data_IF_817540099095
#
_entry.id   IF_817540099095
#
_cell.length_a   1.000
_cell.length_b   1.000
_cell.length_c   1.000
_cell.angle_alpha   90.00
_cell.angle_beta   90.00
_cell.angle_gamma   90.00
#
_symmetry.space_group_name_H-M   'P 1'
#
loop_
_entity.id
_entity.type
_entity.pdbx_description
1 polymer ?
#
# COMPACT_ATOMS: atom_id res chain seq x y z
N UNK A 1 -21.52 13.22 8.27
CA UNK A 1 -21.99 14.26 9.52
C UNK A 1 -23.24 14.67 9.41
N UNK A 2 -23.75 15.53 8.49
CA UNK A 2 -24.99 15.93 8.36
C UNK A 2 -26.55 14.70 8.15
N UNK A 3 -26.42 14.56 7.44
CA UNK A 3 -26.96 12.82 7.05
C UNK A 3 -27.16 12.11 8.07
N UNK A 4 -25.87 12.27 8.75
CA UNK A 4 -26.29 10.90 9.77
C UNK A 4 -26.64 11.30 11.51
N UNK A 5 -27.10 13.03 11.46
CA UNK A 5 -27.58 13.14 12.62
C UNK A 5 -28.96 12.86 13.26
N UNK A 6 -29.95 12.71 11.60
CA UNK A 6 -30.98 12.16 12.13
C UNK A 6 -30.96 11.14 12.49
N UNK A 7 -30.74 9.79 11.57
CA UNK A 7 -30.85 8.27 11.74
C UNK A 7 -29.97 8.01 12.84
N UNK A 8 -28.49 8.28 12.70
CA UNK A 8 -27.90 7.68 13.79
C UNK A 8 -26.80 9.12 14.60
N UNK A 9 -27.20 9.63 15.42
CA UNK A 9 -26.93 10.69 15.88
C UNK A 9 -25.35 10.50 16.65
N UNK A 10 -25.05 9.20 17.26
CA UNK A 10 -23.78 8.87 17.72
C UNK A 10 -23.21 8.64 16.57
N UNK A 11 -23.44 8.68 15.43
CA UNK A 11 -22.21 8.48 14.58
C UNK A 11 -21.57 10.58 13.73
N UNK A 12 -22.71 11.14 14.59
CA UNK A 12 -22.69 12.40 14.01
C UNK A 12 -21.53 13.01 15.28
N UNK A 13 -21.98 12.60 16.07
CA UNK A 13 -21.11 12.85 17.77
C UNK A 13 -19.51 12.24 17.66
N UNK A 14 -19.57 11.23 17.32
CA UNK A 14 -17.75 10.41 17.22
C UNK A 14 -17.23 11.25 16.44
N UNK A 15 -17.76 11.66 15.13
CA UNK A 15 -16.93 12.25 14.31
C UNK A 15 -16.77 13.63 14.53
N UNK A 16 -17.51 14.72 15.08
CA UNK A 16 -16.75 15.97 15.72
C UNK A 16 -16.78 15.82 16.94
N UNK A 17 -16.52 15.21 18.10
CA UNK A 17 -15.68 14.49 18.94
C UNK A 17 -14.24 14.57 18.14
N UNK A 18 -13.71 13.38 17.74
CA UNK A 18 -12.85 13.50 16.72
C UNK A 18 -12.41 14.44 16.20
N UNK A 19 -12.69 15.24 15.42
CA UNK A 19 -12.24 16.28 15.10
C UNK A 19 -11.70 17.11 15.89
N UNK A 20 -12.46 17.70 17.05
CA UNK A 20 -12.38 18.37 17.79
C UNK A 20 -11.02 17.84 18.56
N UNK A 21 -10.52 16.20 19.28
CA UNK A 21 -9.31 15.93 19.67
C UNK A 21 -8.35 16.01 18.79
N UNK A 22 -8.50 16.00 17.28
CA UNK A 22 -7.38 15.44 16.77
C UNK A 22 -6.46 16.41 16.56
N UNK A 23 -7.04 17.99 16.38
CA UNK A 23 -6.55 19.46 16.20
C UNK A 23 -4.66 19.12 17.29
N UNK A 24 -5.16 19.10 18.54
CA UNK A 24 -4.36 19.17 19.58
C UNK A 24 -3.36 17.88 19.62
N UNK A 25 -4.05 16.96 18.86
CA UNK A 25 -2.90 15.44 19.27
C UNK A 25 -2.45 14.71 18.05
N UNK A 26 -2.62 15.25 16.73
CA UNK A 26 -1.88 14.70 15.32
C UNK A 26 -0.60 15.22 15.36
N UNK A 27 -0.12 16.17 15.55
CA UNK A 27 1.13 16.04 15.52
C UNK A 27 0.88 17.54 16.55
N UNK A 28 1.69 17.85 18.24
CA UNK A 28 1.28 18.78 18.64
C UNK A 28 1.96 20.23 18.43
N UNK A 29 3.65 20.07 18.02
CA UNK A 29 3.87 21.24 17.39
C UNK A 29 3.48 21.90 16.03
N UNK A 30 2.38 21.64 15.53
CA UNK A 30 1.93 22.05 14.26
C UNK A 30 0.22 22.31 14.76
N UNK A 31 -0.30 21.81 15.92
CA UNK A 31 -1.68 22.37 15.80
C UNK A 31 -2.32 23.60 15.42
N UNK A 32 -1.50 24.54 15.62
CA UNK A 32 -1.98 25.77 14.83
C UNK A 32 -2.49 25.65 13.38
N UNK A 33 -1.43 24.92 12.88
CA UNK A 33 -2.14 24.74 11.09
C UNK A 33 -2.97 23.47 10.83
N UNK A 34 -2.51 22.46 12.13
CA UNK A 34 -3.73 21.46 12.29
C UNK A 34 -5.54 22.59 12.26
N UNK A 35 -5.27 22.81 13.10
CA UNK A 35 -6.18 23.96 13.60
C UNK A 35 -6.69 24.81 12.32
N UNK A 36 -5.68 25.50 11.71
CA UNK A 36 -6.49 26.21 10.69
C UNK A 36 -6.56 25.57 9.26
N UNK A 37 -5.93 24.14 9.29
CA UNK A 37 -6.89 23.74 8.09
C UNK A 37 -8.30 23.05 8.36
N UNK A 38 -8.66 22.50 9.40
CA UNK A 38 -9.58 22.06 9.97
C UNK A 38 -10.90 23.72 9.40
N UNK A 39 -10.49 24.64 9.64
CA UNK A 39 -11.03 26.26 9.82
C UNK A 39 -11.23 26.38 8.61
N UNK A 40 -10.46 26.44 7.37
CA UNK A 40 -10.64 26.90 6.18
C UNK A 40 -11.25 25.45 5.58
N UNK A 41 -11.11 24.17 5.73
CA UNK A 41 -12.09 23.20 5.65
C UNK A 41 -13.85 23.16 5.95
N UNK A 42 -13.91 23.71 6.83
CA UNK A 42 -15.45 24.33 7.29
C UNK A 42 -16.16 25.22 7.05
N UNK A 43 -15.41 26.52 6.68
CA UNK A 43 -15.28 27.96 5.71
C UNK A 43 -15.86 27.57 4.28
N UNK A 44 -14.61 26.92 3.79
CA UNK A 44 -15.01 26.19 2.43
C UNK A 44 -16.20 25.56 2.05
N UNK A 45 -16.57 24.56 2.54
CA UNK A 45 -17.85 23.83 2.81
C UNK A 45 -19.11 24.71 3.02
N UNK A 46 -18.68 25.82 3.97
CA UNK A 46 -20.01 26.93 3.81
C UNK A 46 -20.44 27.82 2.63
N UNK A 47 -19.01 28.52 2.16
CA UNK A 47 -19.38 29.36 1.02
C UNK A 47 -19.39 28.39 -0.03
N UNK A 48 -19.13 27.42 -0.72
CA UNK A 48 -19.49 26.02 -1.61
C UNK A 48 -21.08 25.79 -1.63
N UNK A 49 -21.66 26.27 -0.43
CA UNK A 49 -23.10 26.14 0.05
C UNK A 49 -23.71 24.29 -0.14
N UNK A 50 -22.40 23.60 0.46
CA UNK A 50 -22.52 22.48 0.59
C UNK A 50 -23.58 21.75 1.76
N UNK A 51 -23.01 22.60 2.43
CA UNK A 51 -24.35 22.29 4.20
C UNK A 51 -24.70 23.50 3.93
N UNK A 52 -26.20 23.83 4.77
CA UNK A 52 -26.52 24.97 5.30
C UNK A 52 -25.33 25.55 5.94
N UNK A 53 -25.72 26.88 7.11
CA UNK A 53 -24.55 27.36 7.86
C UNK A 53 -24.77 26.00 9.34
N UNK A 54 -23.35 26.15 9.46
CA UNK A 54 -22.97 24.76 10.29
C UNK A 54 -23.70 25.09 11.46
N UNK A 55 -24.28 26.09 12.18
CA UNK A 55 -24.87 26.43 13.91
C UNK A 55 -25.82 25.20 13.79
N UNK A 56 -26.96 25.00 13.06
CA UNK A 56 -27.82 23.77 13.49
C UNK A 56 -27.27 22.48 13.49
N UNK A 57 -25.90 21.85 12.82
CA UNK A 57 -25.39 20.99 13.42
C UNK A 57 -24.69 20.94 14.22
N UNK A 58 -24.23 22.16 14.87
CA UNK A 58 -23.02 22.58 15.96
C UNK A 58 -23.67 22.41 17.08
N UNK A 59 -24.78 22.88 16.92
CA UNK A 59 -25.64 23.21 18.78
C UNK A 59 -26.76 22.37 17.99
N UNK A 60 -26.79 21.28 17.49
CA UNK A 60 -28.16 19.85 17.43
C UNK A 60 -28.63 19.57 19.03
N UNK A 61 -29.93 20.23 19.73
CA UNK A 61 -30.21 19.24 20.94
C UNK A 61 -30.09 17.80 21.07
N UNK A 62 -30.12 17.13 19.67
CA UNK A 62 -29.56 15.54 19.71
C UNK A 62 -27.64 15.51 20.48
N UNK A 63 -27.07 16.47 20.72
CA UNK A 63 -25.68 16.19 21.15
C UNK A 63 -25.56 16.47 22.36
N UNK A 64 -24.83 16.02 23.03
CA UNK A 64 -24.53 15.63 24.20
C UNK A 64 -23.93 17.48 24.32
N UNK A 65 -23.90 17.90 25.94
CA UNK A 65 -23.57 19.33 25.64
C UNK A 65 -22.36 19.22 26.22
N UNK A 66 -21.29 18.31 26.60
CA UNK A 66 -19.89 18.73 26.71
C UNK A 66 -19.10 18.50 25.29
N UNK A 67 -19.88 17.47 24.48
CA UNK A 67 -18.96 18.36 22.82
C UNK A 67 -19.45 19.13 22.51
N UNK A 68 -21.35 19.50 22.63
CA UNK A 68 -21.60 21.26 22.16
C UNK A 68 -20.49 22.43 22.42
N UNK A 69 -20.26 21.98 23.57
CA UNK A 69 -19.27 23.45 24.64
C UNK A 69 -18.09 23.09 23.66
N UNK A 70 -17.18 21.92 23.52
CA UNK A 70 -16.43 21.66 22.95
C UNK A 70 -16.00 22.47 21.70
N UNK A 71 -17.37 22.07 20.83
CA UNK A 71 -17.28 22.80 19.57
C UNK A 71 -17.75 24.27 19.19
N UNK A 72 -18.34 24.93 20.36
CA UNK A 72 -18.37 26.04 20.53
C UNK A 72 -17.07 27.14 21.04
N UNK A 73 -15.73 26.44 22.38
CA UNK A 73 -14.38 26.55 22.42
C UNK A 73 -13.78 26.50 21.15
N UNK A 74 -13.81 25.60 20.37
CA UNK A 74 -12.63 25.54 19.29
C UNK A 74 -13.11 26.39 18.12
N UNK A 75 -14.82 26.28 17.64
CA UNK A 75 -14.95 26.76 16.49
C UNK A 75 -16.28 28.00 16.57
N UNK A 76 -16.06 28.57 17.80
CA UNK A 76 -16.92 30.02 18.06
C UNK A 76 -17.70 30.71 16.70
N UNK A 77 -17.22 30.75 15.80
CA UNK A 77 -17.11 31.66 14.38
C UNK A 77 -18.89 30.95 13.65
N UNK A 78 -18.72 29.40 13.81
CA UNK A 78 -19.32 28.41 12.91
C UNK A 78 -20.73 28.20 13.75
N UNK A 79 -20.76 28.73 15.03
CA UNK A 79 -22.06 28.15 16.36
C UNK A 79 -22.71 29.41 16.33
N UNK A 80 -22.72 30.62 15.76
CA UNK A 80 -23.64 31.76 15.73
C UNK A 80 -24.11 32.02 14.48
N UNK A 81 -25.48 31.82 14.38
CA UNK A 81 -26.25 32.35 13.05
C UNK A 81 -26.24 33.55 12.93
N UNK A 82 -24.95 34.18 11.28
CA UNK A 82 -25.36 35.46 11.26
C UNK A 82 -26.12 36.65 11.11
N UNK A 83 -25.65 37.57 12.01
CA UNK A 83 -26.87 38.30 12.14
C UNK A 83 -27.47 38.96 11.04
N UNK A 84 -28.39 39.37 10.78
CA UNK A 84 -28.89 39.78 9.26
C UNK A 84 -28.32 41.20 9.52
N UNK A 85 -27.39 42.57 8.45
CA UNK A 85 -27.40 43.40 8.10
C UNK A 85 -28.36 44.25 8.53
N UNK A 86 -28.59 45.28 9.13
CA UNK A 86 -29.59 46.46 9.30
C UNK A 86 -29.71 46.58 7.84
N UNK A 87 -31.11 46.16 7.43
CA UNK A 87 -31.48 47.48 6.30
C UNK A 87 -33.36 47.80 6.51
N UNK A 88 -33.46 48.87 6.14
CA UNK A 88 -34.17 49.59 6.68
C UNK A 88 -36.00 48.96 5.87
N UNK A 89 -36.66 48.52 6.69
CA UNK A 89 -37.82 48.26 5.82
C UNK A 89 -38.82 49.13 5.34
N UNK A 90 -39.16 49.12 3.72
CA UNK A 90 -39.68 50.04 3.31
C UNK A 90 -41.29 49.13 3.40
N UNK A 91 -41.99 49.30 3.17
CA UNK A 91 -43.67 48.40 3.58
C UNK A 91 -43.83 47.56 2.96
N UNK A 92 -44.60 46.55 3.66
CA UNK A 92 -45.15 45.48 2.93
C UNK A 92 -46.60 45.91 1.86
N UNK A 93 -47.07 44.54 1.53
CA UNK A 93 -48.31 44.10 2.15
C UNK A 93 -47.99 42.64 1.79
N UNK A 94 -48.84 41.96 3.01
CA UNK A 94 -49.29 40.53 3.58
C UNK A 94 -50.31 39.90 2.12
N UNK A 95 -50.15 38.72 2.12
CA UNK A 95 -51.56 37.88 2.43
C UNK A 95 -51.47 36.13 2.00
N UNK A 96 -51.97 35.83 3.70
CA UNK A 96 -52.73 34.79 3.92
C UNK A 96 -52.45 33.26 3.72
N UNK A 97 -52.09 32.81 4.45
CA UNK A 97 -52.33 31.36 5.06
C UNK A 97 -53.21 29.99 4.25
N UNK A 98 -53.16 28.90 3.95
CA UNK A 98 -53.84 28.18 4.02
C UNK A 98 -52.92 26.70 4.63
N UNK A 99 -52.72 25.59 5.01
CA UNK A 99 -53.87 25.03 6.24
C UNK A 99 -53.35 23.95 6.79
N UNK A 100 -53.12 23.26 7.62
CA UNK A 100 -52.81 21.88 7.96
C UNK A 100 -53.35 20.93 7.44
N UNK A 101 -53.10 19.87 7.56
CA UNK A 101 -53.69 18.76 7.29
C UNK A 101 -52.58 17.71 7.98
N UNK A 102 -52.92 17.35 9.56
CA UNK A 102 -52.43 15.84 10.27
C UNK A 102 -52.95 14.96 9.58
N UNK A 103 -52.78 13.89 9.39
CA UNK A 103 -52.62 12.51 9.11
C UNK A 103 -51.99 11.83 10.34
N UNK A 104 -51.77 11.74 11.66
CA UNK A 104 -50.87 10.42 11.87
C UNK A 104 -51.57 9.11 11.52
N UNK A 105 -50.41 8.10 11.07
CA UNK A 105 -50.92 6.68 11.62
C UNK A 105 -49.33 6.29 11.85
N UNK A 106 -49.55 5.37 12.64
CA UNK A 106 -48.64 4.85 14.00
C UNK A 106 -47.63 3.66 13.15
N UNK A 107 -46.47 3.38 13.63
CA UNK A 107 -46.04 2.12 13.25
C UNK A 107 -45.37 1.24 12.22
N UNK A 108 -44.25 1.32 12.79
CA UNK A 108 -43.45 -0.37 12.25
C UNK A 108 -42.63 -0.47 10.70
N UNK A 109 -41.65 0.54 10.33
CA UNK A 109 -40.80 0.12 9.58
C UNK A 109 -39.20 0.10 9.93
N UNK A 110 -38.37 -0.91 10.63
CA UNK A 110 -36.97 -0.14 11.04
C UNK A 110 -36.33 -1.29 9.41
N UNK A 111 -36.16 0.21 9.14
CA UNK A 111 -35.45 0.35 7.77
C UNK A 111 -33.96 0.10 8.35
N UNK A 112 -33.13 -1.17 8.08
CA UNK A 112 -31.62 -1.10 8.17
C UNK A 112 -31.22 -0.08 6.80
N UNK A 113 -30.87 0.53 7.20
CA UNK A 113 -29.99 1.86 6.25
C UNK A 113 -28.77 1.42 6.84
N UNK A 114 -27.78 0.72 6.42
CA UNK A 114 -26.68 0.61 6.84
C UNK A 114 -25.79 2.47 6.45
N UNK A 115 -25.09 3.01 7.60
CA UNK A 115 -24.38 4.03 7.58
C UNK A 115 -23.25 3.78 6.81
N UNK A 116 -23.94 4.43 5.09
CA UNK A 116 -22.60 5.06 3.98
C UNK A 116 -22.57 6.25 4.18
N UNK A 117 -21.23 6.49 3.50
CA UNK A 117 -20.76 8.16 3.16
C UNK A 117 -21.49 8.35 2.16
N UNK A 118 -21.82 9.77 2.11
CA UNK A 118 -22.96 10.09 0.63
C UNK A 118 -21.88 10.18 -0.05
N UNK A 119 -21.92 9.40 -1.38
CA UNK A 119 -21.51 9.19 -2.55
C UNK A 119 -22.30 9.99 -3.44
N UNK A 120 -22.75 11.13 -3.38
CA UNK A 120 -23.64 11.83 -4.34
C UNK A 120 -23.13 12.18 -5.27
N UNK A 121 -23.15 11.07 -6.24
CA UNK A 121 -22.99 11.25 -8.15
C UNK A 121 -24.28 12.29 -8.77
N UNK A 122 -24.11 13.25 -8.24
CA UNK A 122 -24.78 13.68 -9.34
C UNK A 122 -24.33 14.48 -10.01
N UNK A 123 -24.67 14.24 -11.36
CA UNK A 123 -24.09 15.07 -12.94
C UNK A 123 -23.96 16.73 -12.59
N UNK A 124 -23.42 17.42 -12.61
CA UNK A 124 -23.51 18.42 -12.70
C UNK A 124 -22.11 19.00 -13.34
N UNK A 125 -22.74 19.05 -14.96
CA UNK A 125 -22.04 19.35 -16.02
C UNK A 125 -21.42 20.44 -15.97
N UNK A 126 -20.58 20.92 -15.42
CA UNK A 126 -19.48 22.34 -15.81
C UNK A 126 -18.09 22.06 -15.80
N UNK A 127 -17.75 22.78 -17.11
CA UNK A 127 -16.49 22.45 -17.43
C UNK A 127 -15.94 23.65 -16.74
N UNK A 128 -15.32 23.07 -16.39
CA UNK A 128 -13.96 23.46 -15.43
C UNK A 128 -13.00 22.49 -14.99
N UNK A 129 -11.99 22.68 -15.38
CA UNK A 129 -10.51 22.05 -15.07
C UNK A 129 -10.84 21.47 -13.35
N UNK A 130 -10.78 19.72 -13.74
CA UNK A 130 -10.79 19.07 -12.17
C UNK A 130 -9.33 18.84 -11.82
N UNK A 131 -9.11 19.92 -10.73
CA UNK A 131 -7.88 19.67 -10.47
C UNK A 131 -8.05 18.70 -9.39
N UNK A 132 -7.55 17.40 -9.82
CA UNK A 132 -6.70 16.36 -9.20
C UNK A 132 -5.91 17.12 -7.58
N UNK A 133 -7.13 16.90 -6.59
CA UNK A 133 -6.60 16.89 -5.18
C UNK A 133 -5.81 15.63 -4.73
N UNK A 134 -4.36 16.00 -5.63
CA UNK A 134 -3.49 14.48 -4.37
C UNK A 134 -3.48 15.53 -3.47
N UNK A 135 -2.97 14.68 -2.24
CA UNK A 135 -3.03 14.99 -0.88
C UNK A 135 -1.24 14.99 -1.31
N UNK A 136 -0.70 16.56 -1.19
CA UNK A 136 0.71 16.56 -1.33
C UNK A 136 1.21 16.42 0.58
N UNK A 137 2.01 15.31 0.59
CA UNK A 137 2.30 16.06 1.97
C UNK A 137 2.92 17.06 2.44
N UNK A 138 2.54 17.40 3.70
CA UNK A 138 3.61 18.68 4.26
C UNK A 138 5.16 18.57 3.83
N UNK A 139 5.06 19.35 2.76
CA UNK A 139 6.52 19.67 2.63
C UNK A 139 7.06 20.11 4.12
N UNK A 140 7.74 19.03 4.70
CA UNK A 140 8.25 20.14 6.16
C UNK A 140 8.64 21.28 5.59
N UNK A 141 8.75 22.16 6.35
CA UNK A 141 9.52 23.12 6.25
C UNK A 141 10.86 23.28 7.24
N UNK A 142 11.94 22.27 6.32
CA UNK A 142 12.69 21.72 6.84
C UNK A 142 13.93 22.94 6.93
N UNK A 143 13.87 23.77 8.06
CA UNK A 143 15.02 24.26 8.70
C UNK A 143 16.22 23.86 8.35
N UNK A 144 17.44 24.14 7.23
CA UNK A 144 18.66 23.77 6.91
C UNK A 144 19.35 24.14 7.93
N UNK A 145 19.66 23.27 9.02
CA UNK A 145 20.66 23.47 9.80
C UNK A 145 21.93 23.91 9.22
N UNK A 146 22.56 25.12 9.63
CA UNK A 146 24.32 25.16 8.89
C UNK A 146 24.83 23.97 8.65
N UNK A 147 25.93 23.53 7.60
CA UNK A 147 26.29 22.32 7.77
C UNK A 147 27.54 22.90 8.38
N UNK A 148 27.88 21.99 9.43
CA UNK A 148 29.36 22.30 10.79
C UNK A 148 29.93 21.03 10.43
N UNK A 149 30.98 20.82 9.66
CA UNK A 149 32.46 19.84 9.62
C UNK A 149 33.37 20.38 10.59
N UNK A 150 33.23 21.42 11.25
CA UNK A 150 34.28 21.63 11.73
C UNK A 150 35.05 20.36 13.12
N UNK A 151 33.74 19.98 13.53
CA UNK A 151 34.38 19.02 14.59
C UNK A 151 35.59 17.91 14.14
N UNK A 152 35.09 17.74 12.39
CA UNK A 152 35.48 16.72 11.40
C UNK A 152 37.58 17.15 11.17
N UNK A 153 37.10 18.39 10.53
CA UNK A 153 38.20 19.42 9.98
C UNK A 153 39.46 19.24 10.37
N UNK A 154 39.75 19.17 11.99
CA UNK A 154 41.06 19.43 12.42
C UNK A 154 41.86 17.92 12.63
N UNK A 155 40.95 16.83 12.47
CA UNK A 155 41.20 15.52 12.32
C UNK A 155 41.79 15.09 10.86
N UNK A 156 41.62 15.98 9.72
CA UNK A 156 41.87 15.82 8.24
C UNK A 156 43.38 15.97 8.57
N UNK A 157 44.32 15.80 7.29
CA UNK A 157 45.41 16.03 7.04
C UNK A 157 45.30 17.44 5.98
N UNK A 158 45.75 18.43 6.07
CA UNK A 158 45.97 19.76 5.57
C UNK A 158 45.48 19.49 4.23
N UNK A 159 46.32 18.36 3.78
CA UNK A 159 45.89 18.64 2.01
C UNK A 159 44.31 18.04 1.47
N UNK A 160 43.86 17.07 2.58
CA UNK A 160 42.34 16.87 2.48
C UNK A 160 41.39 17.87 3.18
N UNK A 161 41.48 18.79 4.14
CA UNK A 161 40.94 19.69 4.83
C UNK A 161 40.62 20.73 3.81
N UNK A 162 41.64 21.24 2.92
CA UNK A 162 41.68 22.28 2.18
C UNK A 162 40.91 21.68 0.87
N UNK A 163 40.66 20.19 0.45
CA UNK A 163 39.82 19.85 -0.58
C UNK A 163 38.53 20.03 -0.26
N UNK A 164 38.25 19.47 1.50
CA UNK A 164 37.16 19.42 1.64
C UNK A 164 36.44 20.78 2.14
N UNK A 165 36.74 21.60 2.23
CA UNK A 165 36.88 23.23 2.72
C UNK A 165 36.41 23.82 1.28
N UNK A 166 37.10 23.40 0.19
CA UNK A 166 36.39 23.83 -1.46
C UNK A 166 35.23 23.03 -1.83
N UNK A 167 35.27 21.67 -1.20
CA UNK A 167 34.01 21.31 -1.28
C UNK A 167 32.50 22.13 -1.00
N UNK A 168 32.67 22.40 -0.13
CA UNK A 168 32.05 23.26 0.98
C UNK A 168 31.46 24.50 0.25
N UNK A 169 32.83 24.77 -0.15
CA UNK A 169 32.43 26.46 -0.96
C UNK A 169 32.06 26.45 -2.66
N UNK A 170 32.21 25.66 -2.97
CA UNK A 170 31.53 25.24 -4.43
C UNK A 170 30.48 25.56 -4.96
N UNK A 171 30.33 26.68 -6.00
CA UNK A 171 28.93 27.32 -5.90
C UNK A 171 28.30 26.63 -6.83
N UNK A 172 28.20 25.45 -7.55
CA UNK A 172 27.39 24.52 -8.44
C UNK A 172 28.11 23.03 -8.24
N UNK A 173 27.08 22.22 -8.88
CA UNK A 173 27.38 21.12 -8.75
C UNK A 173 28.51 20.40 -9.76
N UNK A 174 28.97 21.06 -10.85
CA UNK A 174 29.96 20.68 -11.75
C UNK A 174 31.24 20.96 -10.87
N UNK A 175 31.40 22.38 -9.85
CA UNK A 175 32.78 22.23 -9.40
C UNK A 175 33.07 21.67 -8.26
N UNK A 176 31.82 21.03 -7.31
CA UNK A 176 31.68 20.24 -6.76
C UNK A 176 32.32 18.89 -7.27
N UNK A 177 31.77 18.91 -8.08
CA UNK A 177 32.41 17.31 -8.68
C UNK A 177 33.91 17.27 -8.82
N UNK A 178 34.25 18.45 -9.95
CA UNK A 178 35.39 18.56 -9.57
C UNK A 178 36.36 18.79 -8.61
N UNK A 179 35.83 19.10 -7.57
CA UNK A 179 36.54 18.89 -5.86
C UNK A 179 36.33 17.74 -5.57
N UNK A 180 35.61 17.35 -5.77
CA UNK A 180 35.27 15.49 -5.22
C UNK A 180 36.30 14.41 -6.12
N UNK A 181 36.27 14.73 -7.67
CA UNK A 181 37.47 14.01 -8.21
C UNK A 181 38.50 14.02 -7.50
N UNK A 182 39.01 15.42 -7.22
CA UNK A 182 40.48 15.23 -6.41
C UNK A 182 40.42 14.67 -5.33
N UNK A 183 39.51 14.47 -4.46
CA UNK A 183 39.36 13.85 -3.26
C UNK A 183 39.36 12.44 -3.53
N UNK A 184 38.60 12.27 -4.18
CA UNK A 184 39.20 10.73 -4.89
C UNK A 184 40.49 9.96 -5.31
N UNK A 185 40.74 10.48 -6.33
CA UNK A 185 41.77 10.50 -6.56
C UNK A 185 43.52 10.58 -5.51
N UNK A 186 42.93 11.25 -4.55
CA UNK A 186 44.12 11.32 -3.35
C UNK A 186 43.77 10.52 -2.48
N UNK A 187 42.43 9.68 -2.17
CA UNK A 187 41.87 8.55 -1.60
C UNK A 187 43.06 7.23 -2.17
N UNK A 188 42.60 7.17 -3.75
CA UNK A 188 43.21 6.29 -4.76
C UNK A 188 45.31 6.18 -4.53
N UNK A 189 45.57 6.74 -3.98
CA UNK A 189 47.33 7.22 -3.75
C UNK A 189 48.00 6.10 -3.04
N UNK A 190 48.82 5.10 -3.55
CA UNK A 190 49.58 4.22 -2.58
C UNK A 190 49.66 4.38 -1.70
N UNK A 191 49.86 5.39 -0.52
CA UNK A 191 50.50 5.80 0.49
C UNK A 191 49.44 6.57 1.77
N UNK A 192 48.16 6.07 0.75
CA UNK A 192 46.69 6.45 1.33
C UNK A 192 46.57 6.33 2.98
N UNK A 193 46.62 7.31 4.06
CA UNK A 193 46.38 6.92 5.08
C UNK A 193 44.84 6.25 5.33
N UNK A 194 44.71 4.90 5.94
CA UNK A 194 42.91 4.81 6.05
C UNK A 194 42.57 5.07 7.93
N UNK A 195 43.15 5.93 8.46
CA UNK A 195 42.65 6.91 9.22
C UNK A 195 41.84 7.50 9.37
N UNK A 196 42.85 8.29 7.65
CA UNK A 196 41.46 9.38 7.66
C UNK A 196 40.26 8.86 6.83
N UNK A 197 39.99 7.77 6.48
CA UNK A 197 39.01 7.22 5.57
C UNK A 197 37.79 7.76 6.68
N UNK A 198 37.28 7.21 8.17
CA UNK A 198 36.54 7.32 8.98
C UNK A 198 36.07 9.02 8.84
N UNK A 199 37.50 10.04 8.96
CA UNK A 199 36.75 11.59 9.26
C UNK A 199 36.63 11.98 7.99
N UNK A 200 36.74 11.93 6.67
CA UNK A 200 36.74 12.10 5.64
C UNK A 200 34.99 11.60 5.23
N UNK A 201 34.81 10.27 5.46
CA UNK A 201 33.30 9.91 5.39
C UNK A 201 32.27 10.78 6.62
N UNK A 202 32.92 10.96 7.76
CA UNK A 202 31.98 12.07 8.22
C UNK A 202 31.69 13.10 7.87
N UNK A 203 32.70 13.88 7.46
CA UNK A 203 32.93 15.22 6.69
C UNK A 203 31.89 15.59 5.33
N UNK A 204 31.98 14.35 4.50
CA UNK A 204 31.32 13.84 3.23
C UNK A 204 29.92 13.91 4.01
N UNK A 205 29.27 13.27 4.98
CA UNK A 205 28.02 13.02 5.24
C UNK A 205 27.47 14.22 5.62
N UNK A 206 28.47 14.96 6.55
CA UNK A 206 27.68 16.20 7.01
C UNK A 206 27.54 17.08 5.31
N UNK A 207 28.41 17.29 4.63
CA UNK A 207 28.32 18.10 3.69
C UNK A 207 27.12 17.64 2.48
N UNK A 208 26.80 16.62 2.92
CA UNK A 208 26.07 16.14 1.92
C UNK A 208 24.33 15.58 2.75
N UNK A 209 24.46 16.00 3.71
CA UNK A 209 23.21 15.57 4.61
C UNK A 209 21.99 15.96 3.53
N UNK A 210 21.76 16.94 2.96
CA UNK A 210 20.51 17.14 2.04
C UNK A 210 20.46 16.38 0.89
N UNK A 211 21.61 15.98 0.37
CA UNK A 211 21.49 15.00 -0.97
C UNK A 211 20.48 13.99 -0.57
N UNK A 212 20.49 13.15 1.25
CA UNK A 212 20.33 12.23 1.76
C UNK A 212 18.78 12.52 2.06
N UNK A 213 18.44 13.73 2.21
CA UNK A 213 16.92 13.68 2.30
C UNK A 213 16.10 13.94 0.85
N UNK A 214 16.18 14.28 0.13
CA UNK A 214 15.99 14.49 -1.32
C UNK A 214 15.44 12.83 -1.96
N UNK A 215 14.32 13.56 -2.84
CA UNK A 215 13.85 12.54 -3.50
C UNK A 215 15.17 11.76 -4.60
N UNK A 216 15.46 10.86 -4.36
CA UNK A 216 16.41 10.06 -5.52
C UNK A 216 16.02 10.16 -6.89
N UNK A 217 14.73 9.71 -6.76
CA UNK A 217 14.48 9.90 -8.84
C UNK A 217 13.87 11.61 -8.81
N UNK A 218 14.65 11.82 -10.23
CA UNK A 218 13.86 12.82 -10.90
C UNK A 218 12.20 12.98 -10.72
N UNK A 219 11.81 14.07 -11.15
CA UNK A 219 10.10 14.48 -10.67
C UNK A 219 9.81 14.00 -12.49
N UNK A 220 10.83 13.94 -13.74
CA UNK A 220 10.19 13.15 -14.50
C UNK A 220 11.20 12.27 -14.85
N UNK A 221 10.71 11.15 -14.99
CA UNK A 221 11.95 10.21 -15.43
C UNK A 221 12.39 10.18 -16.86
N UNK A 222 13.35 10.54 -17.13
CA UNK A 222 13.77 10.56 -18.55
C UNK A 222 15.16 10.14 -18.65
N UNK A 223 15.57 9.50 -19.53
CA UNK A 223 17.46 8.73 -19.59
C UNK A 223 18.28 10.24 -19.50
N UNK A 224 17.65 11.24 -19.96
CA UNK A 224 19.03 12.50 -19.68
C UNK A 224 18.66 12.77 -18.04
N UNK A 225 17.55 12.72 -17.54
CA UNK A 225 17.15 13.55 -15.90
C UNK A 225 17.75 12.11 -15.16
N UNK A 226 17.52 10.81 -15.63
CA UNK A 226 18.18 10.09 -14.81
C UNK A 226 20.12 9.75 -15.10
N UNK A 227 20.41 10.71 -15.73
CA UNK A 227 21.82 10.65 -15.99
C UNK A 227 22.39 11.68 -15.27
N UNK A 228 21.67 12.60 -14.99
CA UNK A 228 21.84 13.75 -14.61
C UNK A 228 21.55 13.52 -13.22
N UNK A 229 20.72 12.94 -12.41
CA UNK A 229 20.35 12.77 -10.95
C UNK A 229 21.95 12.02 -9.94
N UNK A 230 22.46 10.53 -11.48
CA UNK A 230 23.54 9.95 -10.80
C UNK A 230 24.70 10.61 -10.91
N UNK A 231 24.71 12.03 -12.09
CA UNK A 231 26.06 12.96 -12.05
C UNK A 231 26.30 13.84 -10.71
N UNK A 232 25.83 13.64 -9.63
CA UNK A 232 25.90 14.08 -8.41
C UNK A 232 27.61 13.61 -7.98
N UNK A 233 28.42 14.73 -7.19
CA UNK A 233 29.29 14.65 -6.50
C UNK A 233 29.49 13.08 -6.17
N UNK A 234 29.04 12.96 -5.00
CA UNK A 234 29.07 11.18 -4.04
C UNK A 234 28.96 10.06 -4.73
N UNK A 235 27.85 10.74 -6.26
CA UNK A 235 28.04 8.82 -7.13
C UNK A 235 29.39 9.04 -7.78
N UNK A 236 30.35 9.99 -7.61
CA UNK A 236 31.73 9.94 -8.57
C UNK A 236 32.90 8.71 -7.24
N UNK A 237 31.95 8.50 -6.49
CA UNK A 237 32.75 6.86 -5.89
C UNK A 237 32.28 5.95 -6.23
N UNK A 238 31.61 5.93 -6.73
CA UNK A 238 30.54 4.58 -7.47
C UNK A 238 31.03 4.62 -8.64
N UNK A 239 31.26 5.81 -9.50
CA UNK A 239 31.96 5.62 -10.65
C UNK A 239 33.03 5.54 -11.35
N UNK A 240 34.07 6.00 -10.10
CA UNK A 240 35.24 5.33 -10.14
C UNK A 240 35.46 3.67 -10.09
N UNK A 241 35.13 3.62 -8.24
CA UNK A 241 34.70 1.94 -8.50
C UNK A 241 34.32 1.16 -9.30
N UNK A 242 33.58 1.36 -9.75
CA UNK A 242 33.02 0.68 -11.38
C UNK A 242 33.93 0.93 -12.31
N UNK A 243 34.70 1.80 -12.57
CA UNK A 243 35.85 1.87 -13.88
C UNK A 243 37.09 0.90 -13.41
N UNK A 244 37.29 0.52 -12.07
CA UNK A 244 38.84 0.38 -11.67
C UNK A 244 38.41 -1.65 -11.90
N UNK A 245 39.66 -2.27 -12.23
CA UNK A 245 39.61 -3.61 -11.84
C UNK A 245 40.14 -3.93 -10.61
N UNK A 246 39.55 -5.25 -10.30
CA UNK A 246 39.25 -5.74 -8.44
C UNK A 246 40.72 -6.26 -8.05
N UNK A 247 41.44 -6.55 -9.07
CA UNK A 247 42.82 -6.80 -8.29
C UNK A 247 43.69 -5.61 -7.95
N UNK A 248 43.61 -4.72 -8.08
CA UNK A 248 44.32 -3.25 -7.55
C UNK A 248 43.89 -3.13 -6.49
N UNK A 249 44.45 -2.81 -5.52
CA UNK A 249 44.79 -2.40 -3.85
C UNK A 249 44.39 -1.20 -3.51
N UNK A 250 43.92 0.18 -4.93
CA UNK A 250 43.18 1.14 -4.40
C UNK A 250 41.83 1.15 -5.06
N UNK A 251 41.37 0.07 -5.36
CA UNK A 251 40.11 -0.57 -5.09
C UNK A 251 39.44 -1.22 -3.74
N UNK A 252 40.71 -1.38 -3.22
CA UNK A 252 40.19 -1.81 -1.32
C UNK A 252 39.39 -0.39 -0.75
N UNK A 253 40.37 0.88 -1.19
CA UNK A 253 40.78 2.04 -0.37
C UNK A 253 39.17 2.51 -0.66
N UNK A 254 39.08 2.33 -1.51
CA UNK A 254 37.45 3.25 -1.61
C UNK A 254 36.57 1.80 -1.46
N UNK A 255 36.09 1.09 -1.41
CA UNK A 255 35.66 -0.07 -0.93
C UNK A 255 35.48 0.33 0.88
N UNK A 256 36.38 0.62 1.48
CA UNK A 256 36.65 1.02 2.88
C UNK A 256 35.92 2.37 2.69
N UNK A 257 36.62 3.42 1.59
CA UNK A 257 35.70 4.90 2.30
C UNK A 257 34.39 4.44 2.35
N UNK A 258 33.44 3.97 1.24
CA UNK A 258 32.04 3.46 1.37
C UNK A 258 31.35 2.67 2.17
N UNK A 259 32.24 1.59 2.81
CA UNK A 259 31.63 1.42 3.80
C UNK A 259 31.82 1.92 5.24
N UNK A 260 33.03 2.96 5.41
CA UNK A 260 32.90 3.90 6.45
C UNK A 260 31.95 4.68 6.00
N UNK A 261 31.37 5.64 4.64
CA UNK A 261 30.14 6.22 4.64
C UNK A 261 29.19 5.47 4.67
N UNK A 262 28.98 3.94 4.65
CA UNK A 262 27.76 3.24 5.16
C UNK A 262 27.32 3.66 6.27
N UNK A 263 28.35 3.19 7.40
CA UNK A 263 28.02 3.01 8.86
C UNK A 263 27.58 4.84 9.77
N UNK A 264 27.61 5.60 9.06
CA UNK A 264 27.19 6.87 9.15
C UNK A 264 26.42 7.36 8.20
N UNK A 265 25.90 7.04 6.89
CA UNK A 265 25.00 7.29 6.47
C UNK A 265 24.39 6.23 5.45
N UNK A 266 23.87 5.17 6.31
CA UNK A 266 23.21 4.02 5.71
C UNK A 266 22.42 3.89 4.04
N UNK A 267 21.63 5.39 4.11
CA UNK A 267 21.18 5.22 2.57
C UNK A 267 22.09 5.60 1.57
N UNK A 268 23.14 5.47 2.02
CA UNK A 268 24.22 5.60 0.40
C UNK A 268 24.74 4.04 -0.43
N UNK A 269 23.93 3.16 0.38
CA UNK A 269 23.05 1.86 0.27
C UNK A 269 22.72 1.70 -0.85
N UNK A 270 21.53 2.14 -0.77
CA UNK A 270 20.09 2.31 -1.80
C UNK A 270 20.55 3.12 -3.03
N UNK A 271 21.56 4.15 -2.72
CA UNK A 271 21.79 5.08 -3.91
C UNK A 271 22.83 4.79 -4.56
N UNK A 272 23.73 3.21 -4.20
CA UNK A 272 24.39 2.69 -4.58
C UNK A 272 23.44 1.99 -5.71
N UNK A 273 22.99 0.94 -4.87
CA UNK A 273 22.03 0.28 -5.81
C UNK A 273 20.96 0.95 -7.27
N UNK A 274 20.90 2.38 -7.10
CA UNK A 274 20.18 3.11 -7.55
C UNK A 274 21.23 3.58 -9.11
N UNK A 275 22.52 3.61 -8.66
CA UNK A 275 23.74 4.24 -9.68
C UNK A 275 23.92 2.86 -10.41
N UNK A 276 24.03 1.47 -9.41
CA UNK A 276 23.99 0.64 -10.71
C UNK A 276 23.29 0.01 -11.08
N UNK A 277 21.94 0.71 -11.30
CA UNK A 277 20.10 0.07 -11.48
C UNK A 277 20.06 -1.15 -11.59
N UNK A 278 20.41 -2.08 -10.37
CA UNK A 278 19.70 -3.00 -9.47
C UNK A 278 20.12 -4.09 -10.12
N UNK A 279 20.75 -5.43 -9.14
CA UNK A 279 21.40 -6.46 -9.75
C UNK A 279 19.72 -7.34 -9.83
N UNK A 280 19.95 -8.17 -11.04
CA UNK A 280 18.49 -9.22 -10.90
C UNK A 280 18.73 -10.13 -9.78
N UNK A 281 19.49 -10.29 -8.95
CA UNK A 281 19.74 -11.39 -7.74
C UNK A 281 18.71 -10.59 -6.23
N UNK A 282 19.03 -9.10 -6.25
CA UNK A 282 18.04 -8.55 -5.41
C UNK A 282 16.33 -8.93 -5.50
N UNK A 283 15.98 -9.03 -6.80
CA UNK A 283 14.64 -9.33 -6.71
C UNK A 283 13.57 -10.51 -6.66
N UNK A 284 15.06 -11.41 -5.57
CA UNK A 284 14.28 -12.94 -5.66
C UNK A 284 14.39 -13.23 -4.09
N UNK A 285 14.23 -12.03 -3.08
CA UNK A 285 14.27 -12.59 -1.70
C UNK A 285 12.58 -12.23 -1.21
N UNK A 286 11.92 -13.04 -0.74
CA UNK A 286 10.33 -12.35 -0.05
C UNK A 286 10.58 -11.23 0.65
N UNK A 287 11.52 -10.78 1.23
CA UNK A 287 11.86 -9.73 2.11
C UNK A 287 11.70 -8.55 1.43
N UNK A 288 12.87 -8.45 0.16
CA UNK A 288 12.27 -7.10 -0.63
C UNK A 288 10.72 -7.29 -1.45
N UNK A 289 10.65 -8.24 -1.56
CA UNK A 289 8.53 -8.08 -2.19
C UNK A 289 8.01 -7.30 -1.22
N UNK A 290 8.76 -7.87 0.06
CA UNK A 290 7.39 -7.47 1.15
C UNK A 290 7.55 -6.04 1.30
N UNK A 291 8.54 -5.67 1.19
CA UNK A 291 9.31 -4.29 1.37
C UNK A 291 8.60 -2.98 -0.04
N UNK A 292 8.65 -3.87 -1.13
CA UNK A 292 7.94 -2.95 -1.68
C UNK A 292 6.86 -2.93 -2.19
N UNK A 293 5.78 -4.57 -1.39
CA UNK A 293 4.58 -4.49 -1.82
C UNK A 293 3.93 -3.43 -0.24
N UNK A 294 4.77 -3.57 0.34
CA UNK A 294 4.00 -2.69 1.26
C UNK A 294 3.91 -0.87 1.52
N UNK A 295 4.67 -0.26 0.21
CA UNK A 295 4.67 0.88 0.48
C UNK A 295 4.03 1.25 -1.06
N UNK A 296 3.87 0.49 -1.79
CA UNK A 296 3.25 0.23 -3.51
C UNK A 296 2.03 1.23 -3.60
N UNK A 297 1.65 1.82 -4.46
CA UNK A 297 0.35 2.10 -4.74
C UNK A 297 -0.41 1.57 -5.94
N UNK A 298 -1.60 1.56 -6.66
CA UNK A 298 -2.01 0.69 -7.27
C UNK A 298 -1.81 1.27 -8.47
N UNK A 299 -0.89 2.40 -9.01
CA UNK A 299 -0.58 2.94 -10.10
C UNK A 299 0.72 2.62 -10.55
N UNK A 300 1.86 2.52 -9.17
CA UNK A 300 3.08 1.67 -9.07
C UNK A 300 3.12 -0.17 -9.58
N UNK A 301 2.02 -0.50 -8.62
CA UNK A 301 2.14 -2.07 -9.10
C UNK A 301 1.44 -2.56 -10.52
N UNK A 302 0.69 -1.60 -11.28
CA UNK A 302 0.06 -1.58 -12.49
C UNK A 302 1.59 -1.37 -13.35
N UNK A 303 2.59 -0.72 -13.28
CA UNK A 303 3.59 -0.15 -13.71
C UNK A 303 4.85 -1.61 -13.28
N UNK A 304 4.60 -2.08 -11.97
CA UNK A 304 5.60 -3.07 -12.39
C UNK A 304 5.15 -4.42 -12.89
N UNK A 305 3.75 -4.58 -12.88
CA UNK A 305 2.99 -5.68 -13.44
C UNK A 305 3.29 -5.45 -15.14
N UNK A 306 3.38 -4.29 -15.47
CA UNK A 306 3.92 -4.06 -17.36
C UNK A 306 5.56 -4.48 -17.00
N UNK A 307 6.15 -4.10 -16.64
CA UNK A 307 7.89 -4.63 -16.55
C UNK A 307 7.84 -5.84 -16.55
N UNK A 308 7.10 -6.65 -15.85
CA UNK A 308 7.14 -8.11 -15.62
C UNK A 308 7.00 -9.21 -16.95
N UNK A 309 5.25 -8.46 -17.25
CA UNK A 309 5.03 -8.69 -18.70
C UNK A 309 5.95 -8.54 -19.85
N UNK A 310 6.87 -7.25 -19.78
CA UNK A 310 7.42 -6.67 -20.62
C UNK A 310 9.09 -7.58 -21.06
N UNK A 311 9.00 -8.65 -19.86
CA UNK A 311 10.13 -9.12 -19.43
C UNK A 311 11.68 -8.29 -18.80
N UNK A 312 11.20 -7.07 -18.28
CA UNK A 312 12.40 -6.15 -18.35
C UNK A 312 12.42 -6.74 -16.40
N UNK A 313 10.99 -7.29 -15.69
CA UNK A 313 11.74 -7.56 -14.67
C UNK A 313 11.38 -9.01 -14.11
N UNK A 314 12.07 -9.43 -13.11
CA UNK A 314 11.88 -11.33 -12.82
C UNK A 314 11.46 -11.03 -11.30
N UNK A 315 10.38 -11.11 -10.22
CA UNK A 315 10.57 -11.22 -9.18
C UNK A 315 10.66 -12.24 -8.36
N UNK A 316 10.18 -13.59 -9.40
CA UNK A 316 9.50 -14.95 -8.52
C UNK A 316 10.54 -15.79 -9.95
N UNK A 317 10.86 -17.34 -8.84
CA UNK A 317 11.47 -17.88 -9.97
C UNK A 317 10.56 -19.40 -9.23
N UNK A 318 11.00 -20.59 -10.31
CA UNK A 318 9.90 -21.68 -9.50
C UNK A 318 10.65 -22.45 -8.60
N UNK A 319 11.91 -22.31 -8.77
CA UNK A 319 12.60 -22.47 -7.25
C UNK A 319 12.13 -21.99 -5.37
N UNK A 320 12.26 -20.84 -5.61
CA UNK A 320 11.67 -19.63 -4.52
C UNK A 320 9.93 -19.37 -4.55
N UNK A 321 9.33 -19.35 -5.68
CA UNK A 321 8.08 -18.95 -5.88
C UNK A 321 7.31 -19.37 -4.40
N UNK A 322 7.14 -21.06 -4.39
CA UNK A 322 5.80 -21.08 -3.33
C UNK A 322 6.68 -20.67 -1.88
N UNK A 323 7.73 -20.57 -1.62
CA UNK A 323 8.15 -20.40 -0.27
C UNK A 323 7.76 -18.84 0.02
N UNK A 324 7.73 -18.21 -1.03
CA UNK A 324 8.00 -16.92 -0.59
C UNK A 324 6.01 -16.41 -0.96
N UNK A 325 5.15 -17.02 -1.37
CA UNK A 325 3.86 -17.07 -1.55
C UNK A 325 3.05 -17.49 0.30
N UNK A 326 4.02 -18.84 0.63
CA UNK A 326 3.68 -19.26 1.62
C UNK A 326 3.87 -18.22 3.18
N UNK A 327 5.25 -17.12 2.81
CA UNK A 327 5.81 -16.20 3.75
C UNK A 327 4.85 -15.27 3.20
N UNK A 328 4.29 -15.01 2.32
CA UNK A 328 3.15 -14.05 2.01
C UNK A 328 2.32 -13.93 2.91
N UNK A 329 1.46 -15.10 3.50
CA UNK A 329 0.30 -15.37 4.01
C UNK A 329 0.01 -14.52 5.37
N UNK A 330 1.30 -14.36 5.80
CA UNK A 330 1.40 -13.35 7.27
C UNK A 330 1.22 -11.94 6.99
N UNK A 331 1.29 -11.67 5.35
CA UNK A 331 1.61 -10.16 4.86
C UNK A 331 -0.01 -9.27 5.15
N UNK A 332 -0.25 -8.00 5.12
CA UNK A 332 -1.47 -7.28 5.02
C UNK A 332 -2.23 -7.45 3.69
N UNK A 333 -3.40 -7.41 3.84
CA UNK A 333 -4.41 -7.71 2.44
C UNK A 333 -4.05 -7.15 1.82
N UNK A 334 -3.32 -5.84 1.33
CA UNK A 334 -3.30 -5.27 -0.16
C UNK A 334 -2.21 -5.62 -0.31
N UNK A 335 -0.76 -5.94 0.47
CA UNK A 335 0.18 -6.77 0.32
C UNK A 335 0.24 -8.20 -0.28
N UNK A 336 -0.39 -9.13 -0.09
CA UNK A 336 -1.04 -9.72 -0.55
C UNK A 336 -1.56 -10.34 -2.34
N UNK A 337 -3.00 -9.16 -2.44
CA UNK A 337 -3.32 -8.90 -3.29
C UNK A 337 -2.13 -8.51 -4.66
N UNK A 338 -1.23 -7.74 -4.02
CA UNK A 338 0.03 -7.04 -4.94
C UNK A 338 0.93 -8.23 -5.25
N UNK A 339 1.08 -9.14 -4.29
CA UNK A 339 2.14 -10.38 -4.06
C UNK A 339 1.38 -11.78 -5.35
N UNK A 340 0.26 -11.49 -5.41
CA UNK A 340 -0.69 -12.23 -6.19
C UNK A 340 -0.86 -11.85 -7.56
N UNK A 341 -0.71 -10.29 -7.96
CA UNK A 341 -1.03 -9.71 -9.36
C UNK A 341 0.63 -9.60 -9.50
N UNK A 342 1.20 -9.52 -8.65
CA UNK A 342 2.67 -9.50 -9.85
C UNK A 342 3.06 -11.28 -9.67
N UNK A 343 3.09 -12.17 -9.09
CA UNK A 343 2.90 -13.44 -9.13
C UNK A 343 2.18 -14.15 -10.63
N UNK A 344 1.06 -12.92 -11.33
CA UNK A 344 0.35 -14.08 -12.21
C UNK A 344 0.34 -13.02 -13.34
N UNK A 345 1.71 -11.85 -13.13
CA UNK A 345 1.76 -11.11 -14.50
C UNK A 345 3.35 -12.27 -15.00
N UNK A 346 3.89 -13.02 -14.09
CA UNK A 346 5.31 -14.00 -14.40
C UNK A 346 4.01 -15.12 -15.00
N UNK A 347 5.19 -16.06 -16.01
CA UNK A 347 4.70 -16.82 -17.15
C UNK A 347 5.24 -18.24 -16.23
N UNK A 348 4.63 -18.66 -14.70
CA UNK A 348 5.05 -19.28 -13.96
C UNK A 348 3.67 -20.47 -13.46
N UNK A 349 3.66 -21.96 -14.05
CA UNK A 349 2.62 -22.75 -13.95
C UNK A 349 2.04 -22.71 -12.75
N UNK A 350 0.48 -22.66 -12.63
CA UNK A 350 -0.54 -23.10 -11.36
C UNK A 350 0.34 -23.77 -10.78
N UNK A 351 0.80 -25.51 -11.10
CA UNK A 351 1.30 -26.30 -10.86
C UNK A 351 2.46 -26.11 -9.84
N UNK A 352 3.38 -25.36 -9.75
CA UNK A 352 4.22 -25.14 -8.77
C UNK A 352 4.12 -24.75 -7.85
N UNK A 353 2.77 -23.81 -7.60
CA UNK A 353 2.42 -23.59 -6.28
C UNK A 353 1.22 -24.21 -5.96
N UNK A 354 0.42 -24.81 -6.39
CA UNK A 354 -0.47 -25.29 -5.90
C UNK A 354 -0.28 -26.68 -4.43
N UNK A 355 0.83 -26.46 -4.14
CA UNK A 355 1.02 -27.31 -2.04
C UNK A 355 1.04 -26.32 -1.63
N UNK A 356 0.72 -24.85 -1.74
CA UNK A 356 0.29 -23.83 -1.06
C UNK A 356 -1.24 -24.02 -0.54
N UNK A 357 -1.76 -24.87 -0.85
CA UNK A 357 -3.25 -25.38 -0.65
C UNK A 357 -3.47 -26.06 0.78
N UNK A 358 -1.90 -26.60 1.15
CA UNK A 358 -2.17 -27.09 2.09
C UNK A 358 -1.99 -26.31 3.68
N UNK A 359 -1.38 -24.90 3.57
CA UNK A 359 -1.07 -23.85 4.29
C UNK A 359 -2.25 -22.61 4.36
N UNK A 360 -3.56 -23.01 3.54
CA UNK A 360 -4.20 -21.84 3.22
C UNK A 360 -5.54 -22.70 4.51
N UNK A 361 -6.05 -21.59 5.41
CA UNK A 361 -6.98 -21.58 6.12
C UNK A 361 -8.12 -20.92 5.74
N UNK A 362 -9.19 -21.19 5.99
CA UNK A 362 -10.55 -20.24 5.38
C UNK A 362 -10.55 -19.13 6.37
N UNK A 363 -10.70 -19.31 6.99
CA UNK A 363 -10.66 -17.76 7.96
C UNK A 363 -9.51 -16.70 8.02
N UNK A 364 -8.04 -17.20 7.58
CA UNK A 364 -6.91 -16.62 7.98
C UNK A 364 -6.67 -16.04 6.47
N UNK A 365 -6.70 -16.83 5.82
CA UNK A 365 -6.09 -16.19 4.64
C UNK A 365 -7.20 -15.91 3.11
N UNK A 366 -8.34 -15.32 3.26
CA UNK A 366 -9.43 -15.32 2.25
C UNK A 366 -8.67 -14.79 0.94
N UNK A 367 -7.59 -13.66 1.01
CA UNK A 367 -6.96 -13.02 0.00
C UNK A 367 -6.57 -14.44 -1.19
N UNK A 368 -5.43 -15.07 -0.24
CA UNK A 368 -4.59 -16.07 -1.69
C UNK A 368 -5.68 -16.91 -1.76
N UNK A 369 -7.22 -17.46 -1.10
CA UNK A 369 -7.77 -18.38 -1.40
C UNK A 369 -9.31 -17.68 -2.24
N UNK A 370 -9.12 -16.51 -2.80
CA UNK A 370 -10.04 -15.66 -3.55
C UNK A 370 -8.76 -15.78 -4.82
N UNK A 371 -7.95 -15.05 -5.16
CA UNK A 371 -6.92 -15.15 -6.24
C UNK A 371 -6.84 -16.88 -6.72
N UNK A 372 -6.89 -17.82 -5.71
CA UNK A 372 -6.29 -19.31 -6.09
C UNK A 372 -7.58 -19.67 -6.52
N UNK A 373 -8.85 -19.48 -5.97
CA UNK A 373 -9.93 -19.61 -6.57
C UNK A 373 -10.43 -19.21 -7.52
N UNK A 374 -9.83 -17.82 -8.69
CA UNK A 374 -10.07 -17.52 -9.83
C UNK A 374 -8.94 -17.66 -10.55
N UNK A 375 -8.03 -18.31 -10.11
CA UNK A 375 -7.20 -18.77 -11.22
C UNK A 375 -7.19 -20.29 -11.67
N UNK A 376 -7.59 -21.04 -10.49
CA UNK A 376 -7.76 -22.29 -10.63
C UNK A 376 -8.94 -22.76 -11.79
N UNK A 377 -10.24 -21.74 -11.54
CA UNK A 377 -10.86 -21.79 -12.74
C UNK A 377 -10.97 -21.93 -14.00
N UNK A 378 -9.33 -21.06 -14.62
CA UNK A 378 -9.09 -21.18 -15.54
C UNK A 378 -8.04 -22.11 -16.00
N UNK A 379 -7.86 -22.86 -15.03
CA UNK A 379 -6.84 -24.13 -15.18
C UNK A 379 -7.61 -25.30 -15.67
N UNK A 380 -7.19 -26.79 -16.36
CA UNK A 380 -8.00 -27.85 -16.62
C UNK A 380 -6.88 -28.78 -15.27
N UNK A 381 -8.09 -29.06 -14.54
CA UNK A 381 -7.97 -29.97 -13.40
C UNK A 381 -6.45 -31.01 -13.75
N UNK A 382 -5.69 -31.38 -13.17
CA UNK A 382 -4.59 -32.22 -13.17
C UNK A 382 -5.03 -33.11 -12.13
N UNK A 383 -4.58 -34.17 -11.94
CA UNK A 383 -4.42 -35.31 -10.59
C UNK A 383 -3.91 -34.48 -9.56
N UNK A 384 -2.93 -33.99 -9.64
CA UNK A 384 -2.17 -33.55 -8.26
C UNK A 384 -3.02 -32.30 -7.91
N UNK A 385 -3.58 -31.29 -8.88
CA UNK A 385 -4.94 -29.72 -8.56
C UNK A 385 -5.71 -30.43 -7.21
N UNK A 386 -5.88 -31.41 -7.80
CA UNK A 386 -7.55 -32.35 -7.38
C UNK A 386 -7.32 -32.84 -6.00
N UNK A 387 -6.14 -33.91 -6.27
CA UNK A 387 -5.67 -34.03 -4.74
C UNK A 387 -5.20 -32.99 -3.63
N UNK A 388 -4.75 -31.90 -4.23
CA UNK A 388 -4.17 -30.66 -3.49
C UNK A 388 -5.96 -30.14 -2.80
N UNK A 389 -6.80 -29.94 -3.40
CA UNK A 389 -8.13 -29.29 -3.33
C UNK A 389 -8.62 -30.69 -2.49
N UNK A 390 -9.18 -31.48 -2.54
CA UNK A 390 -9.45 -32.46 -1.66
C UNK A 390 -8.26 -32.81 -0.16
N UNK A 391 -7.66 -32.24 -0.16
CA UNK A 391 -6.61 -32.37 0.89
C UNK A 391 -6.56 -31.53 1.96
N UNK A 392 -7.74 -30.58 1.45
CA UNK A 392 -8.47 -29.56 2.64
C UNK A 392 -9.07 -29.82 3.92
N UNK A 393 -9.29 -29.60 4.81
CA UNK A 393 -10.08 -29.64 5.63
C UNK A 393 -11.47 -29.26 5.23
N UNK A 394 -12.76 -30.02 5.78
CA UNK A 394 -14.11 -29.85 5.47
C UNK A 394 -14.84 -28.65 6.44
N UNK A 395 -14.71 -28.04 6.15
CA UNK A 395 -15.84 -26.80 7.14
C UNK A 395 -16.73 -26.52 6.81
N UNK A 396 -17.87 -26.66 7.07
CA UNK A 396 -19.26 -26.29 6.69
C UNK A 396 -19.17 -25.02 5.63
N UNK A 397 -18.69 -23.76 6.70
CA UNK A 397 -18.67 -22.73 5.73
C UNK A 397 -17.51 -22.28 4.21
N UNK A 398 -16.47 -23.12 4.58
CA UNK A 398 -15.12 -23.26 3.37
C UNK A 398 -16.25 -24.08 2.39
N UNK A 399 -16.45 -22.68 1.26
CA UNK A 399 -16.82 -23.27 -0.02
C UNK A 399 -15.87 -23.23 -1.37
N UNK A 400 -14.05 -23.34 -0.91
CA UNK A 400 -13.88 -23.24 -1.42
C UNK A 400 -13.86 -24.70 -2.51
N UNK A 401 -13.40 -25.63 -2.08
CA UNK A 401 -13.53 -26.79 -2.23
C UNK A 401 -14.75 -27.22 -3.21
N UNK A 402 -16.35 -26.95 -2.90
CA UNK A 402 -17.30 -27.10 -3.57
C UNK A 402 -17.26 -26.69 -4.66
N UNK A 403 -16.76 -25.34 -4.90
CA UNK A 403 -16.88 -23.92 -5.83
C UNK A 403 -15.81 -24.69 -7.15
N UNK A 404 -14.74 -25.08 -6.53
CA UNK A 404 -14.02 -25.30 -7.77
C UNK A 404 -14.46 -26.79 -8.71
N UNK A 405 -14.45 -27.69 -7.58
CA UNK A 405 -14.84 -28.89 -8.08
C UNK A 405 -16.10 -28.74 -8.84
N UNK A 406 -16.93 -28.23 -8.68
CA UNK A 406 -18.31 -27.47 -9.04
C UNK A 406 -18.06 -26.97 -10.72
N UNK A 407 -17.04 -26.35 -10.54
CA UNK A 407 -16.71 -25.54 -12.08
C UNK A 407 -15.79 -26.59 -12.92
N UNK A 408 -15.06 -27.30 -12.65
CA UNK A 408 -14.54 -28.04 -13.14
C UNK A 408 -15.43 -29.21 -14.17
N UNK A 409 -16.23 -30.02 -13.11
CA UNK A 409 -17.49 -30.71 -13.71
C UNK A 409 -17.97 -30.06 -14.73
N UNK A 410 -18.31 -29.06 -14.13
CA UNK A 410 -19.21 -27.85 -15.64
C UNK A 410 -18.54 -27.89 -16.99
N UNK A 411 -17.31 -27.41 -16.31
CA UNK A 411 -16.57 -27.10 -17.81
C UNK A 411 -15.88 -28.58 -18.33
N UNK A 412 -16.97 -29.30 -18.49
CA UNK A 412 -16.41 -30.77 -19.41
C UNK A 412 -14.84 -31.89 -18.94
N UNK A 413 -14.65 -31.91 -18.00
CA UNK A 413 -13.44 -32.32 -17.39
C UNK A 413 -13.53 -33.81 -16.58
N UNK A 414 -15.01 -33.95 -16.86
CA UNK A 414 -15.63 -35.09 -15.99
C UNK A 414 -15.30 -36.25 -15.62
N UNK A 415 -13.85 -37.14 -16.65
CA UNK A 415 -13.21 -38.42 -16.57
C UNK A 415 -12.56 -38.71 -15.21
N UNK A 416 -11.37 -37.39 -15.29
CA UNK A 416 -9.99 -37.26 -14.32
C UNK A 416 -10.74 -36.95 -13.29
N UNK A 417 -11.74 -36.47 -12.76
CA UNK A 417 -12.32 -36.36 -11.07
C UNK A 417 -12.34 -37.67 -10.78
N UNK A 418 -12.86 -38.29 -11.57
CA UNK A 418 -13.96 -39.71 -11.15
C UNK A 418 -12.66 -40.79 -10.77
N UNK A 419 -11.28 -40.62 -10.54
CA UNK A 419 -10.46 -41.42 -9.90
C UNK A 419 -9.66 -41.20 -8.33
N UNK A 420 -10.50 -40.36 -7.17
CA UNK A 420 -9.41 -40.21 -6.53
C UNK A 420 -10.57 -40.51 -5.24
N UNK A 421 -9.97 -41.30 -4.48
CA UNK A 421 -10.09 -42.01 -2.75
C UNK A 421 -10.05 -41.17 -1.67
N UNK A 422 -10.82 -41.16 -0.44
CA UNK A 422 -12.13 -42.17 0.25
C UNK A 422 -13.01 -41.61 1.05
N UNK A 423 -12.13 -40.89 2.28
CA UNK A 423 -12.86 -40.33 3.40
C UNK A 423 -13.00 -39.33 3.93
N UNK A 424 -11.98 -38.15 3.22
CA UNK A 424 -11.89 -36.74 3.22
C UNK A 424 -12.99 -36.28 1.42
N UNK A 425 -13.00 -37.00 0.69
CA UNK A 425 -13.14 -36.77 -0.58
C UNK A 425 -14.67 -37.31 -0.51
N UNK A 426 -15.45 -38.06 0.39
CA UNK A 426 -16.62 -38.44 0.63
C UNK A 426 -17.63 -37.34 1.08
N UNK A 427 -17.11 -36.88 1.93
CA UNK A 427 -17.67 -35.60 2.86
C UNK A 427 -17.55 -34.44 1.52
N UNK A 428 -16.91 -34.20 0.92
CA UNK A 428 -16.57 -33.24 -0.53
C UNK A 428 -17.47 -33.79 -1.20
N UNK A 429 -17.61 -34.61 -1.72
CA UNK A 429 -18.60 -35.52 -2.59
C UNK A 429 -19.96 -35.31 -2.21
N UNK A 430 -20.40 -35.23 -1.03
CA UNK A 430 -21.22 -35.39 -0.69
C UNK A 430 -22.22 -33.66 -0.17
N UNK A 431 -20.75 -33.06 0.08
CA UNK A 431 -21.60 -31.72 -0.03
C UNK A 431 -21.71 -31.01 -1.65
N UNK A 432 -20.56 -31.58 -2.90
CA UNK A 432 -21.18 -31.66 -3.84
C UNK A 432 -22.55 -31.97 -4.19
N UNK A 433 -22.44 -33.14 -4.17
CA UNK A 433 -24.27 -33.61 -4.30
C UNK A 433 -25.39 -33.06 -3.74
N UNK A 434 -25.00 -32.25 -2.47
CA UNK A 434 -26.60 -31.84 -1.89
C UNK A 434 -26.57 -30.13 -2.72
N UNK A 435 -25.55 -29.75 -3.11
CA UNK A 435 -25.12 -28.20 -4.26
C UNK A 435 -25.65 -28.45 -5.43
N UNK A 436 -25.76 -29.93 -5.90
CA UNK A 436 -25.78 -29.99 -7.43
C UNK A 436 -27.27 -30.22 -7.54
N UNK A 437 -28.06 -30.40 -6.04
CA UNK A 437 -29.30 -31.19 -6.56
C UNK A 437 -30.24 -29.66 -7.51
N UNK A 438 -29.74 -28.62 -6.92
CA UNK A 438 -29.99 -27.42 -7.85
C UNK A 438 -30.04 -27.54 -9.40
N UNK A 439 -29.26 -28.43 -9.31
CA UNK A 439 -28.95 -28.17 -11.15
C UNK A 439 -29.11 -29.48 -11.77
N UNK A 440 -29.33 -29.65 -13.08
CA UNK A 440 -29.91 -30.85 -13.87
C UNK A 440 -28.80 -31.26 -14.36
N UNK A 441 -27.55 -31.86 -13.29
CA UNK A 441 -26.63 -32.02 -13.36
C UNK A 441 -25.99 -33.72 -12.97
N UNK A 442 -25.64 -34.37 -14.06
CA UNK A 442 -25.66 -36.21 -13.98
C UNK A 442 -24.07 -36.43 -13.49
N UNK A 443 -23.46 -36.05 -11.98
CA UNK A 443 -22.35 -36.32 -11.85
C UNK A 443 -21.97 -37.90 -11.26
N UNK A 444 -23.20 -37.65 -10.10
CA UNK A 444 -23.29 -39.45 -9.83
C UNK A 444 -23.33 -40.08 -10.66
N UNK A 445 -24.23 -39.90 -11.90
CA UNK A 445 -24.31 -41.36 -12.68
C UNK A 445 -23.32 -41.43 -13.78
N UNK A 446 -22.31 -41.14 -13.88
CA UNK A 446 -20.97 -41.24 -14.50
C UNK A 446 -20.13 -42.92 -14.43
N UNK A 447 -20.43 -43.22 -14.80
CA UNK A 447 -19.66 -44.92 -14.96
C UNK A 447 -18.55 -45.12 -13.85
N UNK A 448 -17.35 -43.70 -13.79
CA UNK A 448 -16.07 -43.74 -13.27
C UNK A 448 -16.38 -43.71 -11.71
N UNK A 449 -17.08 -42.70 -11.35
CA UNK A 449 -17.59 -41.99 -9.90
C UNK A 449 -18.29 -43.13 -8.96
N UNK A 450 -18.81 -43.97 -10.13
CA UNK A 450 -20.16 -45.32 -9.42
C UNK A 450 -19.37 -46.07 -9.57
N UNK A 451 -18.24 -46.51 -10.02
CA UNK A 451 -17.49 -47.91 -9.93
C UNK A 451 -15.97 -47.60 -9.14
N UNK A 452 -16.20 -46.28 -8.23
CA UNK A 452 -14.94 -45.53 -7.35
C UNK A 452 -16.33 -46.11 -6.17
N UNK A 453 -17.09 -45.47 -5.76
CA UNK A 453 -17.90 -45.51 -4.86
C UNK A 453 -18.34 -46.61 -4.65
N UNK A 454 -18.39 -47.70 -5.49
CA UNK A 454 -18.62 -48.95 -5.12
C UNK A 454 -17.36 -49.80 -4.66
N UNK A 455 -16.23 -49.91 -5.31
CA UNK A 455 -15.40 -50.35 -4.89
C UNK A 455 -14.55 -49.61 -3.41
N UNK A 456 -15.13 -48.13 -2.88
CA UNK A 456 -14.80 -47.58 -2.21
C UNK A 456 -16.09 -48.48 -0.92
N UNK A 457 -17.18 -48.03 -1.43
CA UNK A 457 -18.19 -49.26 -0.46
C UNK A 457 -17.71 -50.21 0.36
N UNK A 458 -17.25 -51.33 -0.53
CA UNK A 458 -16.67 -52.23 -0.19
C UNK A 458 -15.35 -52.69 0.44
N UNK A 459 -14.42 -51.32 0.35
CA UNK A 459 -13.30 -51.17 0.95
C UNK A 459 -13.49 -50.54 2.68
N UNK A 460 -14.66 -49.58 2.69
CA UNK A 460 -15.12 -48.87 3.83
C UNK A 460 -15.58 -49.33 5.18
N UNK A 461 -15.22 -49.19 6.73
CA UNK A 461 -15.85 -49.47 7.53
C UNK A 461 -17.85 -49.24 8.13
N UNK A 462 -18.59 -50.35 8.42
CA UNK A 462 -19.89 -50.20 8.55
C UNK A 462 -19.97 -48.66 8.90
N UNK A 463 -19.39 -47.82 9.91
CA UNK A 463 -19.72 -46.22 10.36
C UNK A 463 -19.98 -45.49 8.97
N UNK A 464 -18.65 -45.66 8.66
CA UNK A 464 -18.80 -44.70 7.28
C UNK A 464 -19.65 -45.02 6.05
N UNK A 465 -19.99 -46.20 6.44
CA UNK A 465 -21.48 -46.67 5.27
C UNK A 465 -22.60 -45.84 5.56
N UNK A 466 -22.97 -45.89 7.15
CA UNK A 466 -24.05 -45.33 8.30
C UNK A 466 -24.14 -43.91 8.31
N UNK A 467 -22.79 -43.24 7.86
CA UNK A 467 -23.03 -41.75 7.45
C UNK A 467 -22.63 -41.61 5.96
#
# INVERSE_FOLDING_TARGET
>A
MNHSMKPHPAITATLLDFMCRIIPNFYPPLEVHVRQGVFNSLTHIVEKRVLAPLAPLFDNPKLDKELRAMLREKFPEFCSSPSPPIEVKIEEPVSMEMDNHMSDKDDSCYDNAEAAFSDDEEDLNSKGKKREFRFHPIKETIVEEPVDITPFLDQLDESLKDKVLLLQKGSDTEAQCEVMQEIVDQVLEEDFDSEQLSVLACCLQELFKGHFRGEVLPEEITEESLEESVGKPLYLIFRNLCQMQEDNSSFSLLLDLLSELYQKQPKIGYHLLYYLKFPDETLRSGELLNMIVAVIDSAQLQELVCHVMMGNLVMFRKDSVLNILIQSLDWETFEQYCTWQLFLAHNIPLETIIPILQHLKFKEHPEALSCLLLQLRREKPSEEMVKMVLSRPCHPDDQFTTSILRHWWVGGSSSKLAQLTLEQILEHLDNLRLNLTNTKQNFFSQTPILQALQHVQASCDEAHKMK
#
